data_IF_431713587655
#
_entry.id   IF_431713587655
#
_cell.length_a   1.000
_cell.length_b   1.000
_cell.length_c   1.000
_cell.angle_alpha   90.00
_cell.angle_beta   90.00
_cell.angle_gamma   90.00
#
_symmetry.space_group_name_H-M   'P 1'
#
loop_
_entity.id
_entity.type
_entity.pdbx_description
1 polymer ?
#
# COMPACT_ATOMS: atom_id res chain seq x y z
N UNK A 1 -35.06 61.25 60.09
CA UNK A 1 -35.20 60.21 60.97
C UNK A 1 -36.05 59.33 60.13
N UNK A 2 -36.14 58.02 60.52
CA UNK A 2 -37.55 57.09 59.82
C UNK A 2 -36.67 56.59 58.56
N UNK A 3 -36.07 55.57 57.73
CA UNK A 3 -36.54 54.64 57.11
C UNK A 3 -36.18 53.34 57.74
N UNK A 4 -37.53 52.17 57.59
CA UNK A 4 -37.86 51.40 56.76
C UNK A 4 -37.29 49.87 57.25
N UNK A 5 -37.91 48.74 57.42
CA UNK A 5 -37.57 47.74 57.27
C UNK A 5 -38.77 46.50 57.84
N UNK A 6 -39.35 45.83 56.35
CA UNK A 6 -40.10 44.59 56.33
C UNK A 6 -39.63 44.11 55.51
N UNK A 7 -39.04 42.54 55.62
CA UNK A 7 -38.21 41.91 54.57
C UNK A 7 -39.31 40.56 53.86
N UNK A 8 -39.03 40.71 52.76
CA UNK A 8 -40.00 40.46 51.80
C UNK A 8 -39.21 38.70 51.25
N UNK A 9 -40.37 37.74 51.33
CA UNK A 9 -39.82 36.49 51.08
C UNK A 9 -39.15 35.95 49.81
N UNK A 10 -38.15 35.42 49.50
CA UNK A 10 -37.60 34.62 48.67
C UNK A 10 -37.97 33.99 48.66
N UNK A 11 -38.73 33.19 46.93
CA UNK A 11 -39.16 32.06 46.11
C UNK A 11 -37.55 31.64 45.32
N UNK A 12 -37.50 30.86 45.95
CA UNK A 12 -36.01 30.11 45.25
C UNK A 12 -36.85 29.08 44.10
N UNK A 13 -36.66 29.45 42.53
CA UNK A 13 -36.65 28.34 42.01
C UNK A 13 -35.32 27.39 41.29
N UNK A 14 -35.55 26.41 41.83
CA UNK A 14 -34.46 25.35 41.71
C UNK A 14 -34.40 24.97 39.85
N UNK A 15 -33.52 25.52 38.95
CA UNK A 15 -33.59 24.88 37.50
C UNK A 15 -32.27 24.05 37.76
N UNK A 16 -33.09 22.80 37.06
CA UNK A 16 -32.56 21.14 37.39
C UNK A 16 -31.70 20.90 35.76
N UNK A 17 -30.47 21.70 35.92
CA UNK A 17 -29.71 21.23 34.88
C UNK A 17 -29.22 19.66 34.27
N UNK A 18 -30.19 19.10 33.56
CA UNK A 18 -29.62 17.49 33.01
C UNK A 18 -28.79 17.89 31.87
N UNK A 19 -27.23 17.13 32.48
CA UNK A 19 -26.45 17.07 31.91
C UNK A 19 -26.51 15.91 30.90
N UNK A 20 -26.70 16.05 30.11
CA UNK A 20 -26.63 14.84 29.27
C UNK A 20 -25.00 14.28 28.70
N UNK A 21 -24.85 13.15 29.14
CA UNK A 21 -23.40 12.51 29.23
C UNK A 21 -23.51 12.40 28.03
N UNK A 22 -23.24 12.28 26.63
CA UNK A 22 -22.93 11.72 25.33
C UNK A 22 -21.58 10.86 25.69
N UNK A 23 -22.32 9.91 25.40
CA UNK A 23 -21.30 8.01 25.67
C UNK A 23 -20.30 8.63 24.19
N UNK A 24 -18.92 8.52 24.37
CA UNK A 24 -18.21 8.59 23.11
C UNK A 24 -18.79 7.34 22.32
N UNK A 25 -19.14 7.63 20.92
CA UNK A 25 -19.13 7.15 19.84
C UNK A 25 -18.00 5.38 19.59
N UNK A 26 -17.76 4.45 20.62
CA UNK A 26 -16.62 3.58 20.34
C UNK A 26 -15.47 3.74 18.96
N UNK A 27 -14.55 5.30 19.00
CA UNK A 27 -13.31 4.66 18.45
C UNK A 27 -12.98 3.23 18.09
N UNK A 28 -12.86 2.79 16.53
CA UNK A 28 -12.31 1.70 16.36
C UNK A 28 -11.39 1.73 17.01
N UNK A 29 -10.70 0.22 18.09
CA UNK A 29 -9.06 0.94 18.40
C UNK A 29 -8.23 0.28 17.20
N UNK A 30 -7.63 1.22 16.77
CA UNK A 30 -6.59 1.03 15.82
C UNK A 30 -5.98 0.29 16.21
N UNK A 31 -5.03 -0.35 15.59
CA UNK A 31 -4.80 -2.39 15.19
C UNK A 31 -2.99 -2.03 16.24
N UNK A 32 -2.99 -2.41 17.27
CA UNK A 32 -1.69 -2.34 18.00
C UNK A 32 -0.18 -3.32 17.06
N UNK A 33 0.37 -2.06 16.70
CA UNK A 33 1.55 -2.65 15.72
C UNK A 33 2.26 -3.72 16.22
N UNK A 34 2.53 -4.67 15.67
CA UNK A 34 3.28 -5.96 16.04
C UNK A 34 4.58 -6.01 14.94
N UNK A 35 5.44 -6.67 14.87
CA UNK A 35 6.52 -7.35 14.23
C UNK A 35 5.81 -8.74 13.68
N UNK A 36 5.91 -9.02 12.10
CA UNK A 36 5.88 -9.89 11.77
C UNK A 36 6.67 -11.26 12.37
N UNK A 37 5.70 -12.37 12.35
CA UNK A 37 6.34 -13.82 12.57
C UNK A 37 7.04 -14.17 11.44
N UNK A 38 8.67 -14.09 11.88
CA UNK A 38 9.46 -15.20 10.79
C UNK A 38 9.13 -16.42 9.78
N UNK A 39 8.99 -16.53 8.91
CA UNK A 39 8.98 -17.72 7.97
C UNK A 39 10.08 -18.78 7.88
N UNK A 40 10.74 -18.08 6.83
CA UNK A 40 11.92 -18.40 6.54
C UNK A 40 13.32 -17.10 6.20
N UNK A 41 14.26 -17.44 6.36
CA UNK A 41 15.30 -16.60 6.02
C UNK A 41 16.34 -16.97 4.76
N UNK A 42 16.54 -15.94 3.86
CA UNK A 42 16.92 -16.00 2.48
C UNK A 42 18.73 -15.66 2.45
N UNK A 43 19.30 -16.96 1.94
CA UNK A 43 20.57 -16.97 2.12
C UNK A 43 21.50 -16.81 1.08
N UNK A 44 20.85 -17.08 0.03
CA UNK A 44 21.80 -16.70 -1.14
C UNK A 44 21.81 -15.38 -1.65
N UNK A 45 23.45 -14.96 -1.11
CA UNK A 45 23.94 -13.68 -1.13
C UNK A 45 23.59 -12.85 -2.78
N UNK A 46 23.05 -13.39 -3.77
CA UNK A 46 22.37 -12.84 -5.11
C UNK A 46 21.42 -12.01 -4.18
N UNK A 47 20.42 -12.23 -3.47
CA UNK A 47 18.90 -11.81 -2.19
C UNK A 47 19.22 -10.56 -2.09
N UNK A 48 20.22 -9.99 -1.80
CA UNK A 48 19.92 -8.86 -0.84
C UNK A 48 18.87 -7.28 -1.26
N UNK A 49 18.54 -7.27 -2.45
CA UNK A 49 17.57 -6.07 -2.94
C UNK A 49 16.27 -6.88 -3.14
N UNK A 50 16.03 -7.46 -2.60
CA UNK A 50 14.57 -8.07 -2.84
C UNK A 50 13.77 -6.95 -2.82
N UNK A 51 12.97 -6.96 -3.56
CA UNK A 51 11.58 -5.86 -3.87
C UNK A 51 10.38 -6.41 -4.21
N UNK A 52 10.25 -7.42 -5.44
CA UNK A 52 9.09 -8.15 -5.85
C UNK A 52 9.25 -9.71 -5.14
N UNK A 53 8.26 -9.95 -4.77
CA UNK A 53 7.18 -11.67 -4.35
C UNK A 53 6.44 -12.14 -4.28
N UNK A 54 6.39 -12.93 -5.11
CA UNK A 54 4.89 -13.78 -4.92
C UNK A 54 5.25 -15.10 -4.20
N UNK A 55 3.61 -15.68 -3.60
CA UNK A 55 3.72 -16.98 -2.93
C UNK A 55 3.32 -17.93 -4.31
N UNK A 56 3.95 -18.89 -4.20
CA UNK A 56 3.35 -20.12 -4.85
C UNK A 56 3.10 -21.63 -4.45
N UNK A 57 2.46 -22.34 -5.03
CA UNK A 57 2.18 -23.74 -4.32
C UNK A 57 3.42 -23.90 -3.77
N UNK A 58 4.45 -24.41 -4.01
CA UNK A 58 6.10 -24.53 -3.80
C UNK A 58 6.39 -24.13 -3.06
N UNK A 59 6.00 -22.78 -3.16
CA UNK A 59 7.43 -21.69 -2.55
C UNK A 59 7.22 -20.75 -2.92
N UNK A 60 7.92 -19.83 -3.30
CA UNK A 60 8.20 -18.10 -3.84
C UNK A 60 9.16 -17.73 -4.80
N UNK A 61 8.54 -16.72 -5.57
CA UNK A 61 9.04 -15.64 -6.53
C UNK A 61 9.46 -14.89 -6.62
N UNK A 62 11.07 -14.89 -5.74
CA UNK A 62 11.64 -13.34 -6.14
C UNK A 62 12.27 -12.24 -6.90
N UNK A 63 11.96 -11.19 -6.77
CA UNK A 63 13.08 -10.48 -7.91
C UNK A 63 13.91 -8.85 -6.85
N UNK A 64 15.29 -8.51 -6.93
CA UNK A 64 15.74 -7.58 -6.93
C UNK A 64 15.55 -6.24 -7.74
N UNK A 65 15.36 -4.96 -6.85
CA UNK A 65 15.61 -3.97 -6.95
C UNK A 65 17.13 -3.40 -7.58
N UNK A 66 17.31 -2.89 -8.84
CA UNK A 66 18.70 -3.31 -9.70
C UNK A 66 18.78 -4.02 -10.51
N UNK A 67 19.89 -3.40 -12.06
CA UNK A 67 19.46 -4.14 -13.11
C UNK A 67 21.55 -3.81 -13.08
N UNK A 68 22.69 -3.67 -11.82
CA UNK A 68 23.71 -3.37 -11.88
C UNK A 68 24.70 -4.43 -11.57
N UNK A 69 24.55 -5.46 -10.73
CA UNK A 69 25.10 -6.84 -10.48
C UNK A 69 24.37 -7.77 -11.87
N UNK A 70 25.25 -8.19 -12.74
CA UNK A 70 24.49 -9.44 -13.49
C UNK A 70 24.08 -10.60 -12.92
N UNK A 71 24.99 -10.99 -11.66
CA UNK A 71 24.51 -12.05 -10.84
C UNK A 71 22.73 -12.19 -10.40
N UNK A 72 22.19 -10.79 -10.31
CA UNK A 72 21.04 -10.10 -9.54
C UNK A 72 20.05 -10.18 -10.40
N UNK A 73 20.84 -10.09 -11.79
CA UNK A 73 19.61 -9.85 -12.79
C UNK A 73 18.44 -11.24 -13.60
N UNK A 74 17.50 -11.75 -12.31
CA UNK A 74 17.12 -13.34 -12.64
C UNK A 74 15.81 -12.55 -11.51
N UNK A 75 15.27 -13.76 -12.30
CA UNK A 75 13.69 -14.25 -11.47
C UNK A 75 14.35 -15.54 -10.41
N UNK A 76 13.77 -15.19 -9.76
CA UNK A 76 14.64 -16.43 -8.87
C UNK A 76 13.20 -17.07 -8.14
N UNK A 77 13.29 -18.20 -8.68
CA UNK A 77 12.42 -19.20 -7.56
C UNK A 77 12.83 -20.11 -6.32
N UNK A 78 12.33 -19.57 -5.45
CA UNK A 78 12.76 -20.19 -4.07
C UNK A 78 11.07 -21.25 -3.54
N UNK A 79 12.09 -22.48 -2.93
CA UNK A 79 11.25 -23.30 -1.86
C UNK A 79 10.25 -23.08 -0.89
N UNK A 80 9.87 -23.65 0.02
CA UNK A 80 9.01 -22.92 1.08
C UNK A 80 10.09 -23.07 2.47
N UNK A 81 12.03 -23.46 2.04
CA UNK A 81 12.69 -22.57 3.10
C UNK A 81 13.18 -21.81 3.14
N UNK A 82 13.00 -21.04 1.63
CA UNK A 82 13.84 -20.03 0.97
C UNK A 82 15.06 -20.38 0.22
N UNK A 83 15.37 -21.63 -0.08
CA UNK A 83 16.66 -21.70 -0.82
C UNK A 83 16.31 -21.58 -2.17
N UNK A 84 17.27 -21.21 -3.24
CA UNK A 84 16.80 -21.17 -4.44
C UNK A 84 16.80 -22.31 -5.44
N UNK A 85 16.08 -22.64 -5.82
CA UNK A 85 16.04 -23.99 -6.10
C UNK A 85 15.97 -23.87 -8.08
N UNK A 86 15.68 -22.54 -8.57
CA UNK A 86 15.82 -22.13 -9.58
C UNK A 86 15.63 -20.78 -9.99
N UNK A 87 16.45 -20.27 -11.38
CA UNK A 87 16.37 -19.48 -11.45
C UNK A 87 16.31 -19.08 -13.31
N UNK A 88 16.12 -17.88 -13.44
CA UNK A 88 15.75 -17.53 -15.10
C UNK A 88 16.27 -16.21 -15.27
N UNK A 89 16.91 -15.87 -16.48
CA UNK A 89 17.70 -14.90 -16.79
C UNK A 89 16.58 -14.11 -17.78
N UNK A 90 16.32 -12.71 -18.01
CA UNK A 90 15.70 -11.93 -18.95
C UNK A 90 16.21 -11.88 -20.13
N UNK A 91 15.38 -12.32 -21.16
CA UNK A 91 16.02 -12.32 -22.56
C UNK A 91 16.45 -10.49 -23.19
N UNK A 92 16.36 -9.31 -22.51
CA UNK A 92 17.04 -8.56 -22.32
C UNK A 92 17.79 -7.65 -20.80
N UNK A 93 18.50 -7.17 -20.64
CA UNK A 93 18.56 -6.28 -19.08
C UNK A 93 17.67 -6.02 -18.58
N UNK A 94 16.74 -5.91 -17.98
CA UNK A 94 16.18 -5.08 -17.01
C UNK A 94 16.62 -4.11 -16.48
N UNK A 95 16.01 -2.78 -15.77
CA UNK A 95 16.59 -1.73 -15.92
C UNK A 95 16.37 -1.37 -14.60
N UNK A 96 15.16 -1.64 -13.84
CA UNK A 96 14.80 -1.38 -12.37
C UNK A 96 13.48 -2.04 -12.36
N UNK A 97 13.65 -3.16 -11.45
CA UNK A 97 12.35 -4.48 -11.15
C UNK A 97 12.40 -4.28 -9.60
N UNK A 98 11.01 -3.60 -9.67
CA UNK A 98 10.57 -2.86 -8.51
C UNK A 98 9.30 -4.03 -7.81
N UNK A 99 8.43 -4.77 -8.54
CA UNK A 99 7.67 -5.56 -7.78
C UNK A 99 6.84 -6.66 -8.42
N UNK A 100 6.33 -7.45 -7.90
CA UNK A 100 6.06 -8.62 -8.78
C UNK A 100 4.31 -9.57 -8.46
N UNK A 101 3.48 -9.46 -9.55
CA UNK A 101 2.13 -9.92 -9.38
C UNK A 101 1.96 -11.04 -10.10
N UNK A 102 1.08 -11.94 -9.80
CA UNK A 102 1.00 -13.54 -10.32
C UNK A 102 -0.98 -12.90 -10.93
N UNK A 103 -1.09 -13.81 -11.92
CA UNK A 103 -2.52 -13.31 -12.31
C UNK A 103 -3.19 -14.92 -12.04
N UNK A 104 -4.89 -14.66 -12.29
CA UNK A 104 -5.39 -15.78 -11.52
C UNK A 104 -4.80 -16.83 -12.75
N UNK A 105 -4.35 -16.96 -13.74
CA UNK A 105 -4.37 -17.94 -15.03
C UNK A 105 -2.34 -18.30 -14.19
N UNK A 106 -2.04 -18.00 -13.02
CA UNK A 106 -0.47 -18.29 -12.97
C UNK A 106 0.66 -17.56 -13.41
N UNK A 107 0.39 -16.52 -14.34
CA UNK A 107 1.21 -16.27 -15.00
C UNK A 107 1.96 -15.13 -13.45
N UNK A 108 3.22 -15.16 -14.03
CA UNK A 108 3.89 -14.21 -13.18
C UNK A 108 4.37 -12.79 -13.90
N UNK A 109 4.03 -11.40 -13.27
CA UNK A 109 4.20 -10.23 -13.70
C UNK A 109 5.28 -9.58 -13.32
N UNK A 110 6.81 -9.48 -13.96
CA UNK A 110 7.83 -8.15 -12.95
C UNK A 110 7.24 -7.00 -13.44
N UNK A 111 7.38 -6.10 -12.68
CA UNK A 111 7.22 -4.76 -12.98
C UNK A 111 8.98 -4.29 -13.18
N UNK A 112 8.92 -3.54 -14.47
CA UNK A 112 10.53 -2.99 -14.76
C UNK A 112 9.94 -1.31 -14.90
N UNK A 113 9.61 -0.98 -13.48
CA UNK A 113 8.79 0.57 -13.80
C UNK A 113 9.57 1.40 -12.53
N UNK A 114 10.73 1.15 -11.64
CA UNK A 114 11.04 2.00 -11.21
C UNK A 114 12.14 3.38 -12.29
N UNK A 115 12.01 4.45 -11.69
CA UNK A 115 12.44 5.88 -12.18
C UNK A 115 12.96 6.57 -11.00
N UNK A 116 13.63 6.68 -10.12
CA UNK A 116 13.95 7.42 -8.59
C UNK A 116 14.51 8.93 -9.41
N UNK A 117 15.00 8.50 -10.42
CA UNK A 117 15.23 9.95 -11.35
C UNK A 117 14.72 10.77 -12.60
N UNK A 118 13.23 10.00 -12.34
CA UNK A 118 13.01 10.42 -13.49
C UNK A 118 13.10 10.60 -15.00
N UNK A 119 13.67 9.77 -15.65
CA UNK A 119 14.05 10.03 -16.38
C UNK A 119 13.81 9.10 -18.22
N UNK A 120 12.96 7.72 -17.51
CA UNK A 120 13.16 6.85 -18.53
C UNK A 120 11.49 7.20 -19.17
N UNK A 121 12.16 7.47 -20.55
CA UNK A 121 10.92 7.83 -21.65
C UNK A 121 9.97 6.25 -21.35
N UNK A 122 9.83 5.40 -21.16
CA UNK A 122 9.28 4.16 -21.15
C UNK A 122 9.64 3.23 -19.71
N UNK A 123 8.92 2.49 -19.07
CA UNK A 123 8.62 1.55 -18.32
C UNK A 123 8.10 0.26 -19.17
N UNK A 124 8.26 -1.13 -18.46
CA UNK A 124 8.07 -2.29 -18.94
C UNK A 124 7.67 -3.16 -17.81
N UNK A 125 6.74 -4.18 -18.51
CA UNK A 125 6.37 -5.64 -17.69
C UNK A 125 6.96 -6.86 -18.07
N UNK A 126 7.54 -8.04 -17.64
CA UNK A 126 8.05 -8.81 -18.15
C UNK A 126 6.62 -10.18 -17.96
N UNK A 127 6.55 -10.66 -18.80
CA UNK A 127 5.40 -11.96 -18.56
C UNK A 127 5.71 -13.26 -18.63
N UNK A 128 5.79 -13.87 -17.68
CA UNK A 128 6.06 -15.13 -17.41
C UNK A 128 5.04 -15.90 -17.51
N UNK A 129 4.38 -16.68 -18.24
CA UNK A 129 2.98 -17.64 -18.39
C UNK A 129 3.73 -19.24 -18.19
N UNK A 130 3.04 -19.48 -17.33
CA UNK A 130 3.22 -21.13 -16.88
C UNK A 130 4.01 -21.55 -18.14
N UNK A 131 4.62 -22.70 -17.17
CA UNK A 131 5.82 -23.67 -18.34
C UNK A 131 6.62 -22.61 -19.09
N UNK A 132 6.62 -21.40 -19.57
CA UNK A 132 7.11 -20.71 -20.79
C UNK A 132 8.84 -20.26 -19.51
N UNK A 133 9.95 -20.97 -21.07
CA UNK A 133 11.30 -21.01 -20.72
C UNK A 133 11.90 -19.67 -20.40
N UNK A 134 11.11 -18.29 -20.91
CA UNK A 134 11.88 -16.90 -20.89
C UNK A 134 10.23 -16.37 -20.78
N UNK A 135 10.82 -14.88 -20.11
CA UNK A 135 9.51 -14.41 -19.76
C UNK A 135 9.80 -13.33 -21.27
N UNK A 136 8.60 -12.90 -21.49
CA UNK A 136 8.09 -11.34 -22.97
C UNK A 136 7.72 -10.27 -21.86
N UNK A 137 9.23 -9.62 -22.99
CA UNK A 137 9.06 -7.85 -22.51
C UNK A 137 7.62 -7.23 -23.26
N UNK A 138 7.17 -6.61 -22.79
CA UNK A 138 6.16 -5.32 -23.37
C UNK A 138 6.54 -4.30 -22.79
N UNK A 139 6.56 -3.19 -23.79
CA UNK A 139 6.87 -1.53 -22.69
C UNK A 139 5.22 -0.59 -22.68
N UNK A 140 5.50 0.05 -22.18
CA UNK A 140 4.51 1.01 -21.57
C UNK A 140 5.43 2.69 -21.98
N UNK A 141 4.54 3.77 -22.03
CA UNK A 141 5.04 5.30 -21.85
C UNK A 141 4.24 6.13 -20.80
N UNK A 142 4.40 6.81 -20.13
CA UNK A 142 3.55 7.41 -19.16
C UNK A 142 2.56 8.35 -20.27
N UNK A 143 2.13 9.15 -19.91
CA UNK A 143 1.38 9.95 -20.92
C UNK A 143 1.74 11.72 -20.85
N UNK A 144 2.39 11.71 -19.75
CA UNK A 144 2.49 13.34 -19.16
C UNK A 144 4.57 13.34 -19.38
N UNK A 145 4.91 12.25 -18.41
CA UNK A 145 6.30 12.48 -17.91
C UNK A 145 7.02 11.01 -17.31
N UNK A 146 7.87 11.18 -17.11
CA UNK A 146 8.60 9.65 -16.71
C UNK A 146 7.95 10.10 -14.91
N UNK A 147 7.56 8.64 -14.56
CA UNK A 147 7.08 8.56 -12.96
C UNK A 147 7.83 7.16 -12.35
N UNK A 148 8.12 7.75 -11.01
CA UNK A 148 8.88 6.82 -9.85
C UNK A 148 7.46 6.01 -9.60
N UNK A 149 7.97 4.39 -9.62
CA UNK A 149 6.54 3.83 -9.22
C UNK A 149 7.17 2.34 -9.00
N UNK A 150 6.57 1.99 -7.95
CA UNK A 150 7.19 0.89 -7.63
C UNK A 150 6.34 -0.34 -7.10
N UNK A 151 5.03 -0.10 -7.37
CA UNK A 151 4.08 -1.14 -7.02
C UNK A 151 3.33 -1.76 -8.62
N UNK A 152 2.75 -2.96 -8.39
CA UNK A 152 1.95 -3.36 -9.40
C UNK A 152 0.97 -4.27 -9.56
N UNK A 153 -0.25 -4.21 -9.41
CA UNK A 153 -1.17 -4.74 -9.20
C UNK A 153 -1.65 -5.52 -10.88
N UNK A 154 -2.16 -6.69 -10.83
CA UNK A 154 -3.05 -7.62 -12.13
C UNK A 154 -4.42 -7.80 -11.47
N UNK A 155 -5.24 -7.25 -12.59
CA UNK A 155 -6.80 -7.13 -12.24
C UNK A 155 -6.94 -8.70 -12.85
N UNK A 156 -8.54 -8.96 -12.20
CA UNK A 156 -8.60 -10.77 -12.75
C UNK A 156 -9.06 -10.71 -14.49
N UNK A 157 -9.28 -9.74 -15.09
CA UNK A 157 -9.01 -10.08 -16.76
C UNK A 157 -7.31 -9.72 -16.91
N UNK A 158 -6.51 -10.17 -16.49
CA UNK A 158 -4.83 -10.43 -16.60
C UNK A 158 -4.49 -8.87 -17.09
N UNK A 159 -4.96 -7.53 -16.47
CA UNK A 159 -4.31 -6.66 -16.98
C UNK A 159 -3.37 -6.09 -15.60
N UNK A 160 -2.50 -5.36 -16.40
CA UNK A 160 -1.18 -4.94 -15.25
C UNK A 160 -1.88 -3.11 -14.91
N UNK A 161 -1.89 -2.91 -13.30
CA UNK A 161 -1.68 -1.46 -12.75
C UNK A 161 -0.94 -0.76 -11.96
N UNK A 162 -0.20 -0.04 -12.75
CA UNK A 162 1.31 0.42 -12.06
C UNK A 162 0.41 1.36 -10.90
N UNK A 163 0.97 1.33 -9.67
CA UNK A 163 0.89 2.18 -8.62
C UNK A 163 2.25 3.58 -8.61
N UNK A 164 2.28 4.66 -8.72
CA UNK A 164 3.42 5.63 -8.65
C UNK A 164 4.02 5.37 -7.03
N UNK A 165 4.91 5.44 -6.43
CA UNK A 165 5.64 5.41 -5.02
C UNK A 165 5.29 6.50 -4.42
N UNK A 166 5.08 7.53 -4.90
CA UNK A 166 4.46 8.52 -3.93
C UNK A 166 3.03 9.89 -4.04
N UNK A 167 2.96 9.16 -5.17
CA UNK A 167 1.33 10.06 -5.72
C UNK A 167 0.06 9.09 -5.75
N UNK A 168 0.52 8.07 -5.42
CA UNK A 168 -0.31 7.12 -5.53
C UNK A 168 -1.33 6.75 -6.60
N UNK A 169 -0.45 7.43 -7.62
CA UNK A 169 -1.81 7.53 -8.88
C UNK A 169 -1.43 6.49 -10.08
N UNK A 170 -2.39 5.95 -10.47
CA UNK A 170 -2.53 4.42 -10.86
C UNK A 170 -2.86 4.97 -12.65
N UNK A 171 -1.75 3.62 -12.76
CA UNK A 171 -2.08 3.96 -14.29
C UNK A 171 -1.78 2.73 -15.09
N UNK A 172 -2.73 2.44 -15.87
CA UNK A 172 -3.24 0.83 -17.03
C UNK A 172 -2.60 1.47 -18.06
N UNK A 173 -2.42 0.25 -18.98
CA UNK A 173 -2.19 0.09 -20.67
C UNK A 173 -3.70 1.01 -21.31
N UNK A 174 -3.60 2.05 -22.33
CA UNK A 174 -4.62 2.21 -22.61
C UNK A 174 -5.10 1.63 -24.22
N UNK A 175 -4.55 0.36 -24.19
CA UNK A 175 -4.67 -0.54 -25.22
C UNK A 175 -3.99 -2.08 -24.86
N UNK A 176 -4.40 -3.09 -25.66
CA UNK A 176 -3.63 -4.49 -24.86
C UNK A 176 -2.37 -4.38 -25.55
N UNK A 177 -1.12 -5.00 -24.34
CA UNK A 177 -0.26 -5.09 -24.38
C UNK A 177 0.29 -5.85 -25.96
N UNK A 178 1.48 -5.43 -26.75
CA UNK A 178 1.98 -5.69 -27.62
C UNK A 178 3.67 -6.04 -27.55
N UNK A 179 4.14 -6.81 -27.83
CA UNK A 179 5.47 -7.06 -27.94
C UNK A 179 6.27 -6.74 -28.95
N UNK A 180 7.19 -5.87 -28.58
CA UNK A 180 7.91 -4.81 -29.62
C UNK A 180 7.44 -3.83 -30.18
N UNK A 181 5.96 -3.16 -29.13
CA UNK A 181 5.47 -1.78 -29.14
C UNK A 181 5.48 -1.06 -28.28
N UNK A 182 5.42 0.06 -28.03
CA UNK A 182 5.28 0.86 -26.85
C UNK A 182 4.00 1.25 -26.61
N UNK A 183 3.19 0.74 -25.48
CA UNK A 183 1.67 1.07 -25.82
C UNK A 183 1.78 2.25 -24.66
N UNK A 184 0.99 3.41 -24.93
CA UNK A 184 0.70 4.53 -24.10
C UNK A 184 -0.17 4.18 -22.80
N UNK A 185 0.25 4.55 -21.62
CA UNK A 185 -0.17 4.50 -20.62
C UNK A 185 -1.44 5.35 -20.16
N UNK A 186 -2.42 5.40 -19.68
CA UNK A 186 -3.31 6.49 -18.83
C UNK A 186 -3.58 6.39 -17.58
N UNK A 187 -3.87 7.61 -17.10
CA UNK A 187 -4.19 7.68 -15.66
C UNK A 187 -5.71 7.21 -15.42
N UNK A 188 -5.75 5.97 -14.51
CA UNK A 188 -7.00 5.45 -14.14
C UNK A 188 -7.64 5.81 -13.19
N UNK A 189 -6.69 6.44 -12.24
CA UNK A 189 -7.08 6.41 -10.71
C UNK A 189 -6.30 7.21 -9.69
N UNK A 190 -6.44 7.55 -8.63
CA UNK A 190 -5.35 7.40 -7.70
C UNK A 190 -5.81 7.21 -6.20
N UNK A 191 -5.25 6.19 -5.92
CA UNK A 191 -5.58 6.13 -4.15
C UNK A 191 -4.90 6.74 -2.95
N UNK A 192 -5.60 7.50 -2.18
CA UNK A 192 -5.41 8.20 -0.97
C UNK A 192 -5.17 7.17 0.12
N UNK A 193 -4.30 6.78 0.80
CA UNK A 193 -3.87 6.02 2.12
C UNK A 193 -4.02 7.12 3.31
N UNK A 194 -4.51 6.09 4.33
CA UNK A 194 -4.71 6.76 5.54
C UNK A 194 -3.87 7.53 6.11
N UNK A 195 -3.58 8.52 6.94
CA UNK A 195 -2.52 8.75 7.57
C UNK A 195 -1.87 7.82 8.45
N UNK A 196 -0.82 7.17 8.99
CA UNK A 196 0.13 6.49 9.90
C UNK A 196 0.64 6.72 10.64
N UNK A 197 0.91 6.48 11.78
CA UNK A 197 1.58 6.63 13.17
C UNK A 197 2.63 5.61 13.32
N UNK A 198 2.48 4.71 12.34
CA UNK A 198 3.62 3.22 12.57
C UNK A 198 5.19 3.63 12.56
N UNK A 199 5.53 3.30 13.25
CA UNK A 199 7.02 3.28 13.22
C UNK A 199 7.89 2.62 12.25
N UNK A 200 8.84 3.66 11.32
CA UNK A 200 9.58 3.02 10.52
C UNK A 200 11.09 3.87 10.51
N UNK A 201 11.76 2.91 9.68
CA UNK A 201 13.42 4.02 9.76
C UNK A 201 13.32 5.14 8.46
N UNK A 202 12.01 5.03 8.44
CA UNK A 202 12.45 6.49 6.63
C UNK A 202 11.04 7.64 7.33
N UNK A 203 10.77 7.46 8.49
CA UNK A 203 9.64 8.59 9.20
C UNK A 203 8.66 8.62 8.00
N UNK A 204 8.06 10.01 8.00
CA UNK A 204 7.11 10.33 7.25
C UNK A 204 7.27 9.63 5.64
N UNK A 205 8.14 10.03 5.33
CA UNK A 205 8.19 9.50 4.16
C UNK A 205 8.01 8.08 3.65
N UNK A 206 8.54 7.57 4.66
CA UNK A 206 7.99 6.16 4.64
C UNK A 206 6.62 5.68 4.71
N UNK A 207 5.94 6.29 5.63
CA UNK A 207 4.54 6.25 5.97
C UNK A 207 3.55 6.79 4.74
N UNK A 208 4.28 6.94 3.45
CA UNK A 208 3.97 7.29 2.29
C UNK A 208 4.04 7.46 1.05
N UNK A 209 5.48 6.18 0.82
CA UNK A 209 5.54 6.02 -0.41
C UNK A 209 5.21 4.06 -0.53
N UNK A 210 4.59 4.27 -1.50
CA UNK A 210 4.03 2.33 -1.44
C UNK A 210 5.32 2.03 -2.56
N UNK A 211 5.42 0.86 -1.70
CA UNK A 211 6.60 0.20 -2.23
C UNK A 211 6.27 -1.11 -2.59
N UNK A 212 5.36 -2.01 -2.99
CA UNK A 212 4.80 -2.91 -3.25
C UNK A 212 3.10 -3.19 -3.50
N UNK A 213 2.62 -4.40 -3.72
CA UNK A 213 1.10 -4.45 -4.28
C UNK A 213 0.61 -6.11 -4.39
N UNK A 214 -0.30 -6.57 -4.22
CA UNK A 214 -0.82 -8.07 -4.31
C UNK A 214 -1.99 -8.07 -4.47
N UNK A 215 -2.55 -9.10 -5.12
CA UNK A 215 -3.79 -9.18 -5.18
C UNK A 215 -4.23 -10.57 -4.68
N UNK A 216 -5.04 -11.06 -3.81
CA UNK A 216 -4.94 -12.27 -3.29
C UNK A 216 -5.59 -13.08 -4.02
N UNK A 217 -5.66 -14.15 -3.83
CA UNK A 217 -5.83 -15.42 -4.41
C UNK A 217 -7.21 -16.03 -4.61
N UNK A 218 -8.54 -15.50 -4.34
CA UNK A 218 -9.34 -15.17 -4.74
C UNK A 218 -10.23 -13.88 -5.44
N UNK A 219 -9.13 -13.22 -5.67
CA UNK A 219 -9.07 -12.14 -6.42
C UNK A 219 -10.21 -10.96 -5.60
N UNK A 220 -11.08 -11.48 -4.46
CA UNK A 220 -11.77 -10.16 -3.95
C UNK A 220 -11.23 -9.23 -2.82
N UNK A 221 -10.04 -9.43 -2.39
CA UNK A 221 -8.88 -8.67 -1.71
C UNK A 221 -7.47 -7.75 -2.87
N UNK A 222 -7.40 -6.55 -2.75
CA UNK A 222 -5.78 -6.29 -2.91
C UNK A 222 -5.36 -5.67 -1.51
N UNK A 223 -4.10 -5.52 -2.11
CA UNK A 223 -3.05 -4.46 -0.83
C UNK A 223 -2.10 -3.84 -1.49
N UNK A 224 -1.78 -2.65 -0.89
CA UNK A 224 -0.94 -1.62 -0.64
C UNK A 224 -0.28 -1.59 0.23
N UNK A 225 1.15 -1.67 0.24
CA UNK A 225 2.06 -1.51 0.99
C UNK A 225 2.78 0.01 0.97
N UNK A 226 3.14 0.70 2.22
CA UNK A 226 4.17 0.93 2.48
C UNK A 226 5.31 0.82 3.25
N UNK A 227 6.66 1.39 3.26
CA UNK A 227 7.06 0.59 4.38
C UNK A 227 6.73 1.10 5.61
N UNK A 228 5.84 1.14 5.90
CA UNK A 228 5.55 1.11 7.09
C UNK A 228 3.87 0.21 7.62
N UNK A 229 3.42 0.20 6.89
CA UNK A 229 1.95 -0.44 6.91
C UNK A 229 1.38 -1.04 5.47
N UNK A 230 0.60 -2.26 5.78
CA UNK A 230 0.21 -2.62 5.12
C UNK A 230 -1.72 -2.35 4.44
N UNK A 231 -2.08 -1.55 3.64
CA UNK A 231 -3.36 -1.33 3.58
C UNK A 231 -4.26 -2.44 2.66
N UNK A 232 -4.81 -3.14 3.13
CA UNK A 232 -5.80 -4.08 2.50
C UNK A 232 -7.15 -3.15 1.99
N UNK A 233 -7.61 -3.50 0.58
CA UNK A 233 -8.94 -2.82 0.21
C UNK A 233 -10.27 -4.58 -0.07
N UNK A 234 -10.90 -4.20 -0.46
CA UNK A 234 -12.15 -5.23 -0.78
C UNK A 234 -12.23 -4.99 -2.16
N UNK A 235 -12.14 -5.74 -3.03
CA UNK A 235 -12.56 -6.18 -4.79
C UNK A 235 -13.77 -6.23 -4.57
N UNK A 236 -14.91 -5.27 -5.32
CA UNK A 236 -16.00 -5.66 -5.61
C UNK A 236 -16.47 -6.11 -6.75
N UNK A 237 -17.13 -7.59 -7.63
CA UNK A 237 -17.02 -7.35 -9.11
C UNK A 237 -15.93 -6.90 -9.75
N UNK A 238 -14.93 -7.99 -9.31
CA UNK A 238 -13.46 -7.60 -10.00
C UNK A 238 -13.14 -6.13 -10.71
N UNK A 239 -13.15 -5.14 -9.59
CA UNK A 239 -13.28 -3.49 -9.97
C UNK A 239 -11.95 -3.02 -8.96
N UNK A 240 -10.43 -3.80 -9.22
CA UNK A 240 -9.77 -2.98 -8.39
C UNK A 240 -9.48 -1.45 -8.54
N UNK A 241 -9.78 -0.90 -9.82
CA UNK A 241 -9.63 0.32 -9.66
C UNK A 241 -10.61 1.35 -8.77
N UNK A 242 -11.85 1.12 -8.81
CA UNK A 242 -12.79 1.45 -7.89
C UNK A 242 -12.44 1.06 -6.29
N UNK A 243 -11.70 -0.46 -5.90
CA UNK A 243 -11.51 -0.41 -4.82
C UNK A 243 -10.52 0.17 -4.46
N UNK A 244 -9.65 0.57 -4.99
CA UNK A 244 -8.28 1.75 -4.14
C UNK A 244 -9.01 3.52 -4.37
N UNK A 245 -9.83 3.63 -5.33
CA UNK A 245 -10.16 4.59 -5.85
C UNK A 245 -11.19 5.30 -4.63
N UNK A 246 -12.09 4.52 -3.96
CA UNK A 246 -12.80 4.65 -3.05
C UNK A 246 -12.93 3.50 -2.02
N UNK A 247 -12.41 2.73 -1.94
CA UNK A 247 -12.77 2.12 -0.40
C UNK A 247 -11.79 2.16 0.10
N UNK A 248 -12.46 1.98 1.71
CA UNK A 248 -11.56 2.06 2.97
C UNK A 248 -11.05 1.07 3.25
N UNK A 249 -9.53 0.78 3.59
CA UNK A 249 -8.78 -0.20 3.66
C UNK A 249 -8.48 -0.78 4.90
N UNK A 250 -8.50 -1.79 5.30
CA UNK A 250 -8.07 -2.35 6.37
C UNK A 250 -6.49 -2.40 6.58
N UNK A 251 -5.75 -1.59 7.72
CA UNK A 251 -4.72 -1.21 7.98
C UNK A 251 -4.02 -2.60 9.17
N UNK A 252 -2.60 -3.05 8.44
CA UNK A 252 -1.80 -3.79 9.12
C UNK A 252 -0.73 -2.99 9.64
N UNK A 253 -0.16 -2.82 10.59
CA UNK A 253 0.98 -1.90 10.83
C UNK A 253 2.21 -3.09 10.46
N UNK A 254 2.94 -2.31 9.89
CA UNK A 254 4.62 -2.95 9.55
C UNK A 254 6.06 -2.67 10.22
N UNK A 255 6.08 -2.74 11.30
CA UNK A 255 6.49 -1.52 12.14
C UNK A 255 8.40 -2.01 12.13
N UNK A 256 9.23 -1.35 11.64
CA UNK A 256 10.33 -1.17 11.80
C UNK A 256 11.22 -2.29 10.98
N UNK A 257 10.60 -2.91 9.71
CA UNK A 257 11.36 -3.50 9.00
C UNK A 257 12.22 -2.96 8.20
N UNK A 258 13.09 -3.30 8.14
CA UNK A 258 14.97 -2.61 7.63
C UNK A 258 15.00 -2.24 6.74
N UNK A 259 14.12 -2.45 5.58
CA UNK A 259 13.71 -1.88 4.11
C UNK A 259 12.74 -2.51 3.57
N UNK A 260 11.20 -2.32 4.09
CA UNK A 260 10.22 -3.10 3.23
C UNK A 260 10.02 -2.72 2.21
N UNK A 261 9.83 -3.39 0.98
CA UNK A 261 9.91 -3.53 0.15
C UNK A 261 8.48 -4.58 -0.69
N UNK A 262 8.61 -5.27 -0.54
CA UNK A 262 7.48 -6.26 -0.84
C UNK A 262 6.81 -6.63 -0.07
N UNK A 263 5.45 -7.27 -0.89
CA UNK A 263 4.42 -7.76 -0.24
C UNK A 263 3.78 -8.85 -1.21
N UNK A 264 3.28 -9.69 -0.76
CA UNK A 264 2.06 -10.70 -0.94
C UNK A 264 1.12 -11.23 -0.15
N UNK A 265 -0.08 -12.11 -0.79
CA UNK A 265 -1.06 -13.26 -0.03
C UNK A 265 0.07 -14.19 0.22
N UNK A 266 -0.30 -15.11 1.66
CA UNK A 266 0.35 -16.66 1.35
C UNK A 266 -0.93 -17.02 0.67
N UNK A 267 -0.07 -18.36 -0.23
CA UNK A 267 -0.96 -19.21 -1.36
C UNK A 267 -2.33 -19.52 -0.96
N UNK A 268 -2.84 -19.18 0.02
CA UNK A 268 -4.24 -19.77 1.11
C UNK A 268 -5.30 -18.48 1.22
N UNK A 269 -4.36 -17.52 0.70
CA UNK A 269 -5.11 -15.98 1.25
C UNK A 269 -5.56 -15.57 2.26
N UNK A 270 -4.26 -16.47 3.58
CA UNK A 270 -4.76 -16.17 5.45
C UNK A 270 -3.79 -15.15 5.83
N UNK A 271 -3.01 -14.77 4.88
CA UNK A 271 -1.94 -14.01 5.71
C UNK A 271 -1.08 -13.13 4.41
N UNK A 272 -0.72 -11.96 5.30
CA UNK A 272 0.71 -11.36 4.12
C UNK A 272 1.85 -11.94 4.63
N UNK A 273 2.67 -11.70 3.44
CA UNK A 273 4.07 -12.29 3.79
C UNK A 273 4.78 -10.65 3.05
N UNK A 274 6.04 -10.14 3.99
CA UNK A 274 6.49 -9.53 3.42
C UNK A 274 8.38 -9.93 3.40
N UNK A 275 9.01 -8.83 2.58
CA UNK A 275 10.02 -9.03 3.12
C UNK A 275 11.33 -7.70 2.27
N UNK A 276 12.04 -7.46 3.24
CA UNK A 276 12.38 -6.56 3.35
C UNK A 276 13.88 -6.08 2.04
N UNK A 277 14.48 -5.19 1.65
CA UNK A 277 15.73 -5.34 1.18
C UNK A 277 16.52 -4.76 2.08
N UNK A 278 17.69 -5.59 1.88
CA UNK A 278 19.12 -5.53 3.15
C UNK A 278 20.06 -5.18 2.43
N UNK A 279 20.58 -4.41 1.75
CA UNK A 279 21.78 -4.13 0.94
C UNK A 279 22.75 -3.35 1.56
N UNK A 280 21.78 -2.48 1.75
CA UNK A 280 22.33 -0.97 2.55
C UNK A 280 22.07 -1.25 4.62
N UNK A 281 21.94 -2.35 4.69
CA UNK A 281 21.91 -2.37 6.48
C UNK A 281 23.30 -3.32 6.68
N UNK A 282 23.12 -3.23 8.07
CA UNK A 282 24.11 -3.86 8.47
C UNK A 282 24.88 -4.96 8.04
N UNK A 283 26.64 -5.62 8.03
CA UNK A 283 27.08 -6.30 7.19
C UNK A 283 26.31 -7.91 8.06
N UNK A 284 25.78 -8.76 7.64
CA UNK A 284 25.40 -10.10 7.57
C UNK A 284 23.86 -10.12 8.01
N UNK A 285 23.03 -8.65 7.93
CA UNK A 285 21.66 -8.54 7.73
C UNK A 285 21.05 -9.65 6.51
N UNK A 286 20.28 -10.61 6.99
CA UNK A 286 19.90 -11.35 5.64
C UNK A 286 17.97 -11.27 5.43
N UNK A 287 17.68 -10.92 4.09
CA UNK A 287 16.48 -10.65 4.07
C UNK A 287 15.47 -12.16 4.44
N UNK A 288 14.66 -11.61 5.16
CA UNK A 288 13.60 -12.71 6.04
C UNK A 288 11.82 -12.74 5.85
N UNK A 289 11.61 -13.72 5.01
CA UNK A 289 10.39 -13.71 4.99
C UNK A 289 9.51 -13.36 6.45
N UNK A 290 8.56 -12.27 6.18
CA UNK A 290 7.90 -11.91 7.38
C UNK A 290 6.42 -12.49 7.48
N UNK A 291 5.57 -12.94 8.49
CA UNK A 291 4.21 -13.33 8.08
C UNK A 291 3.16 -11.95 9.40
N UNK A 292 1.95 -11.63 8.42
CA UNK A 292 1.48 -11.11 9.42
C UNK A 292 -0.02 -11.57 8.96
N UNK A 293 -1.14 -11.40 10.11
CA UNK A 293 -2.52 -11.70 10.02
C UNK A 293 -3.35 -10.67 8.89
N UNK A 294 -4.09 -11.66 8.13
CA UNK A 294 -4.76 -10.58 6.92
C UNK A 294 -6.01 -9.66 8.19
N UNK A 295 -5.81 -8.50 7.93
CA UNK A 295 -6.96 -7.89 8.35
C UNK A 295 -8.36 -8.67 8.77
N UNK A 296 -8.99 -9.04 9.89
CA UNK A 296 -10.11 -9.77 9.32
C UNK A 296 -11.42 -8.81 8.96
N UNK A 297 -11.99 -9.02 8.21
CA UNK A 297 -13.09 -8.48 7.11
C UNK A 297 -13.87 -7.29 8.09
N UNK A 298 -14.19 -5.58 7.87
CA UNK A 298 -14.27 -5.10 8.61
C UNK A 298 -16.27 -5.86 8.37
N UNK A 299 -17.29 -5.65 9.77
CA UNK A 299 -18.32 -6.35 9.62
C UNK A 299 -19.13 -4.91 8.24
N UNK A 300 -18.89 -5.35 7.01
CA UNK A 300 -20.05 -4.63 6.39
C UNK A 300 -21.52 -4.81 6.74
N UNK A 301 -21.96 -3.27 6.83
CA UNK A 301 -22.55 -2.93 7.69
C UNK A 301 -24.19 -4.34 7.43
N UNK A 302 -24.29 -5.12 8.01
CA UNK A 302 -25.32 -6.38 7.98
C UNK A 302 -26.57 -4.87 7.44
N UNK A 303 -27.44 -5.16 6.91
CA UNK A 303 -28.75 -4.34 6.12
C UNK A 303 -29.57 -5.06 7.70
N UNK A 304 -29.76 -3.97 8.48
CA UNK A 304 -30.45 -4.24 10.09
C UNK A 304 -31.67 -5.62 9.47
N UNK A 305 -30.81 -6.66 10.53
CA UNK A 305 -31.90 -8.19 10.21
C UNK A 305 -33.12 -7.42 9.89
N UNK A 306 -34.23 -7.52 9.21
CA UNK A 306 -34.99 -6.90 8.95
C UNK A 306 -35.95 -7.28 10.63
N UNK A 307 -36.44 -6.53 11.71
CA UNK A 307 -36.40 -6.56 13.09
C UNK A 307 -38.56 -6.88 11.97
N UNK A 308 -39.20 -8.03 12.36
CA UNK A 308 -40.56 -8.46 12.73
C UNK A 308 -41.28 -7.51 13.40
N UNK A 309 -41.43 -6.16 12.93
CA UNK A 309 -42.51 -5.52 14.17
C UNK A 309 -43.17 -6.36 14.56
N UNK A 310 -43.72 -6.84 15.45
CA UNK A 310 -44.91 -6.98 16.14
C UNK A 310 -46.66 -6.49 15.78
N UNK A 311 -47.85 -6.64 14.86
CA UNK A 311 -48.68 -6.20 14.72
C UNK A 311 -48.96 -4.80 15.93
N UNK A 312 -49.02 -4.14 15.21
CA UNK A 312 -49.34 -2.90 15.85
C UNK A 312 -50.89 -2.01 15.26
N UNK A 313 -51.79 -2.20 16.28
CA UNK A 313 -53.29 -1.73 16.02
C UNK A 313 -52.75 -0.31 16.02
N UNK A 314 -53.60 0.28 15.35
CA UNK A 314 -54.26 1.69 14.77
C UNK A 314 -55.34 2.21 15.88
N UNK A 315 -54.86 3.21 16.66
CA UNK A 315 -56.51 4.48 16.57
C UNK A 315 -55.31 5.60 16.28
N UNK A 316 -56.11 6.87 15.92
CA UNK A 316 -55.51 7.95 15.69
C UNK A 316 -55.70 9.36 16.33
N UNK A 317 -54.60 9.81 15.89
CA UNK A 317 -54.79 11.76 16.54
C UNK A 317 -53.50 12.78 16.54
N UNK A 318 -53.77 12.99 15.42
CA UNK A 318 -53.76 15.07 15.54
C UNK A 318 -52.44 15.58 15.49
N UNK A 319 -51.84 16.17 14.35
CA UNK A 319 -51.10 17.16 13.82
C UNK A 319 -50.70 18.06 14.87
N UNK A 320 -49.08 18.65 14.38
CA UNK A 320 -48.97 20.18 13.40
C UNK A 320 -47.75 20.12 13.43
N UNK A 321 -47.24 21.24 12.35
CA UNK A 321 -45.98 21.87 12.43
C UNK A 321 -44.69 22.14 13.18
N UNK A 322 -43.38 22.35 12.46
CA UNK A 322 -42.91 23.65 11.46
C UNK A 322 -41.32 23.49 11.75
N UNK A 323 -41.34 24.09 10.25
CA UNK A 323 -39.51 24.40 10.41
C UNK A 323 -38.11 24.19 10.75
N UNK A 324 -37.88 23.94 10.14
CA UNK A 324 -36.51 25.03 8.94
C UNK A 324 -35.53 25.35 9.75
N UNK A 325 -34.09 24.94 9.14
CA UNK A 325 -33.18 25.63 8.98
C UNK A 325 -31.73 25.16 10.28
N UNK A 326 -30.63 25.07 10.14
CA UNK A 326 -29.37 25.83 9.83
C UNK A 326 -28.26 24.81 8.83
N UNK A 327 -27.41 25.45 7.75
CA UNK A 327 -26.30 25.10 7.67
C UNK A 327 -25.48 25.88 8.54
N UNK A 328 -24.13 25.69 9.24
CA UNK A 328 -23.40 25.90 9.77
C UNK A 328 -21.60 25.54 8.76
N UNK A 329 -21.34 26.30 7.87
CA UNK A 329 -20.04 26.19 7.42
C UNK A 329 -19.10 26.51 7.83
N UNK A 330 -17.91 25.67 8.74
CA UNK A 330 -16.70 26.19 9.15
C UNK A 330 -15.61 25.77 8.42
N UNK A 331 -14.68 26.75 7.99
CA UNK A 331 -13.30 27.06 7.13
C UNK A 331 -12.14 26.71 7.90
N UNK A 332 -11.49 25.91 7.31
CA UNK A 332 -9.48 25.56 8.02
C UNK A 332 -9.25 26.32 6.91
N UNK A 333 -8.19 27.11 7.18
CA UNK A 333 -7.10 27.76 6.59
C UNK A 333 -5.49 26.97 7.26
N UNK A 334 -4.78 26.49 6.59
CA UNK A 334 -3.46 25.70 6.80
C UNK A 334 -2.18 27.05 6.52
N UNK A 335 -1.30 26.76 7.65
CA UNK A 335 -0.07 27.62 7.56
C UNK A 335 0.89 26.81 6.99
N UNK A 336 1.56 27.07 5.99
CA UNK A 336 2.47 26.32 5.54
C UNK A 336 3.88 26.89 5.48
N UNK A 337 4.82 26.47 6.57
CA UNK A 337 6.21 26.51 6.01
C UNK A 337 7.12 26.36 7.17
N UNK A 338 7.81 24.67 6.89
CA UNK A 338 8.88 24.34 7.06
C UNK A 338 9.40 22.98 6.22
N UNK A 339 8.48 22.71 5.21
CA UNK A 339 9.36 21.70 4.39
C UNK A 339 10.47 21.62 3.63
N UNK A 340 11.24 22.87 3.00
CA UNK A 340 11.62 23.06 2.29
C UNK A 340 13.32 22.66 2.38
N UNK A 341 13.82 22.70 3.66
CA UNK A 341 15.11 22.55 4.39
C UNK A 341 15.76 21.47 4.59
N UNK A 342 14.68 20.44 4.82
CA UNK A 342 15.00 18.78 5.15
C UNK A 342 15.09 18.15 4.02
N UNK A 343 14.17 18.43 2.61
CA UNK A 343 14.59 17.77 1.08
C UNK A 343 15.44 18.24 0.57
N UNK A 344 16.14 19.81 0.75
CA UNK A 344 17.54 19.83 0.67
C UNK A 344 18.85 18.68 0.64
N UNK A 345 18.68 18.34 1.99
CA UNK A 345 20.11 17.82 2.84
C UNK A 345 20.00 16.43 2.27
N UNK A 346 18.26 15.40 2.18
CA UNK A 346 18.27 13.83 1.48
C UNK A 346 18.98 13.62 0.49
N UNK A 347 18.94 15.07 -0.62
CA UNK A 347 18.95 14.63 -2.21
C UNK A 347 20.72 15.10 -2.16
N UNK A 348 21.13 15.72 -1.36
CA UNK A 348 22.61 15.64 -1.43
C UNK A 348 23.34 15.21 -1.10
N UNK A 349 22.57 14.20 0.31
CA UNK A 349 23.46 12.76 0.71
C UNK A 349 23.20 11.52 -0.20
N UNK A 350 22.04 11.36 -1.23
CA UNK A 350 21.80 10.54 -2.35
C UNK A 350 23.00 10.90 -3.40
N UNK A 351 23.00 11.88 -3.47
CA UNK A 351 24.14 12.22 -4.42
C UNK A 351 25.50 12.11 -4.05
N UNK A 352 25.78 12.93 -3.28
CA UNK A 352 27.01 12.13 -2.59
C UNK A 352 27.52 10.51 -2.59
N UNK A 353 26.75 10.01 -2.30
CA UNK A 353 26.87 8.37 -2.24
C UNK A 353 27.22 7.85 -3.85
N UNK A 354 26.23 8.79 -4.49
CA UNK A 354 26.08 8.13 -6.33
C UNK A 354 27.19 8.65 -6.86
N UNK A 355 28.22 9.41 -6.43
CA UNK A 355 29.35 10.67 -6.53
C UNK A 355 30.76 9.57 -6.17
N UNK A 356 30.41 9.08 -4.76
CA UNK A 356 31.49 7.92 -4.15
C UNK A 356 31.94 6.87 -4.98
N UNK A 357 30.87 6.43 -5.18
CA UNK A 357 30.54 5.16 -6.58
C UNK A 357 31.46 5.13 -7.56
N UNK A 358 31.12 6.16 -7.99
CA UNK A 358 32.22 6.93 -9.79
C UNK A 358 33.68 6.98 -9.38
N UNK A 359 34.32 7.14 -7.80
CA UNK A 359 35.88 7.23 -7.74
C UNK A 359 36.08 6.06 -7.45
N UNK A 360 36.16 4.99 -7.03
CA UNK A 360 37.09 3.92 -6.35
C UNK A 360 37.85 3.66 -8.46
N UNK A 361 39.17 4.05 -8.02
CA UNK A 361 40.08 3.29 -9.36
C UNK A 361 40.37 1.77 -8.46
N UNK A 362 40.45 0.76 -9.55
CA UNK A 362 40.88 -0.92 -8.81
C UNK A 362 41.87 -0.84 -8.63
N UNK A 363 42.42 -1.66 -7.59
CA UNK A 363 44.09 -1.92 -7.40
C UNK A 363 44.04 -3.02 -8.06
N UNK A 364 45.45 -3.10 -8.59
CA UNK A 364 45.77 -4.30 -9.80
C UNK A 364 45.78 -5.55 -8.87
N UNK A 365 45.71 -6.65 -9.17
CA UNK A 365 45.76 -7.95 -8.87
C UNK A 365 46.51 -8.22 -7.69
#
# INVERSE_FOLDING_TARGET
MRSIGTPRLSAAVAAAVVLAVLAPTGAAAEPTPAPGTPVCQIRDDRLTEISGMVATDDGYVVVNDGADDEARRRIFFLDADCAVTRTLRYPSRPRDTEDLAVGADGTIWVADIGDNDRSRQTVAVWKLTPGAARPVLYRMAYPDRPHDAEAMLVTGDGRPVIVSKYSGVLYAASTALRPGATVPLTQVGQVRLPASTTSNPFSLLGRTAVTGAATAPDGDRVVLRTYADAFEFDVTGGDVIAALTSGTPRVTPLPDEPQGESITYSRDGRSLLTVSETADQPAGTRPSILRYPVAAPSPAAMPPAATVAPPSTSVPGDRAAGDRADRADRGVTPMVAAGAVGLGLLVAGLLVLARSRRSRPGRPR
#
